data_IF_325900556114
#
_entry.id   IF_325900556114
#
_cell.length_a   1.000
_cell.length_b   1.000
_cell.length_c   1.000
_cell.angle_alpha   90.00
_cell.angle_beta   90.00
_cell.angle_gamma   90.00
#
_symmetry.space_group_name_H-M   'P 1'
#
loop_
_entity.id
_entity.type
_entity.pdbx_description
1 polymer ?
#
# COMPACT_ATOMS: atom_id res chain seq x y z
N UNK A 1 -0.69 10.97 -18.11
CA UNK A 1 -0.99 11.28 -16.74
C UNK A 1 -1.79 10.72 -15.77
N UNK A 2 -0.77 10.48 -14.74
CA UNK A 2 -1.50 9.89 -13.43
C UNK A 2 -2.19 10.31 -12.94
N UNK A 3 -3.48 9.87 -12.37
CA UNK A 3 -4.79 9.88 -11.51
C UNK A 3 -4.62 9.48 -10.23
N UNK A 4 -5.18 10.37 -9.75
CA UNK A 4 -5.06 10.40 -7.62
C UNK A 4 -6.33 10.46 -7.56
N UNK A 5 -6.94 9.25 -6.83
CA UNK A 5 -8.40 9.18 -6.34
C UNK A 5 -8.47 8.66 -5.08
N UNK A 6 -8.97 9.48 -4.19
CA UNK A 6 -9.38 9.09 -2.89
C UNK A 6 -10.63 8.15 -2.65
N UNK A 7 -10.62 7.21 -2.33
CA UNK A 7 -12.36 6.25 -2.05
C UNK A 7 -12.69 6.94 -0.65
N UNK A 8 -13.75 6.65 -0.76
CA UNK A 8 -14.75 7.47 0.21
C UNK A 8 -14.70 6.46 1.50
N UNK A 9 -14.29 6.15 2.22
CA UNK A 9 -14.39 5.56 3.68
C UNK A 9 -15.15 6.21 4.62
N UNK A 10 -15.38 5.54 5.52
CA UNK A 10 -16.28 5.59 6.64
C UNK A 10 -15.08 6.39 7.78
N UNK A 11 -14.05 5.96 8.05
CA UNK A 11 -13.11 6.34 8.82
C UNK A 11 -11.53 6.07 8.27
N UNK A 12 -10.38 6.79 8.49
CA UNK A 12 -9.32 6.38 7.58
C UNK A 12 -9.09 6.68 6.73
N UNK A 13 -7.99 6.01 6.41
CA UNK A 13 -7.94 7.06 4.79
C UNK A 13 -7.64 5.63 3.57
N UNK A 14 -8.18 5.76 2.46
CA UNK A 14 -7.64 5.02 1.42
C UNK A 14 -7.88 5.53 -0.12
N UNK A 15 -6.51 5.85 -0.83
CA UNK A 15 -6.01 6.06 -1.55
C UNK A 15 -5.34 5.40 -3.02
N UNK A 16 -5.59 5.50 -4.07
CA UNK A 16 -5.02 5.56 -4.82
C UNK A 16 -4.25 5.81 -6.03
N UNK A 17 -3.14 5.79 -6.76
CA UNK A 17 -2.48 5.90 -7.95
C UNK A 17 -2.44 5.24 -9.62
N UNK A 18 -3.10 6.09 -10.22
CA UNK A 18 -3.57 5.13 -11.81
C UNK A 18 -2.91 5.88 -12.10
N UNK A 19 -1.08 5.11 -12.98
CA UNK A 19 -0.63 6.04 -13.35
C UNK A 19 -0.61 5.77 -14.86
N UNK A 20 -1.75 5.35 -15.40
CA UNK A 20 -2.45 5.28 -17.41
C UNK A 20 -1.36 4.44 -17.74
N UNK A 21 -0.38 3.74 -16.67
CA UNK A 21 -0.20 2.37 -17.33
C UNK A 21 -0.96 1.32 -16.68
N UNK A 22 0.06 0.38 -16.79
CA UNK A 22 -0.72 -1.00 -16.10
C UNK A 22 0.31 -1.25 -14.67
N UNK A 23 0.91 -0.24 -14.16
CA UNK A 23 1.06 -0.06 -12.96
C UNK A 23 0.33 1.00 -11.99
N UNK A 24 -0.28 0.15 -11.29
CA UNK A 24 -1.26 0.77 -9.88
C UNK A 24 -0.18 0.79 -8.68
N UNK A 25 -0.96 1.89 -8.06
CA UNK A 25 -0.57 1.74 -6.54
C UNK A 25 -1.39 2.19 -5.64
N UNK A 26 -1.38 1.61 -4.52
CA UNK A 26 -2.18 2.05 -3.32
C UNK A 26 -2.01 2.45 -2.16
N UNK A 27 -2.45 3.77 -1.16
CA UNK A 27 -2.22 4.27 0.10
C UNK A 27 -3.18 3.58 1.06
N UNK A 28 -2.83 2.98 1.92
CA UNK A 28 -3.66 2.38 2.65
C UNK A 28 -4.58 1.54 2.61
N UNK A 29 -5.70 0.87 3.42
CA UNK A 29 -7.18 0.72 3.06
C UNK A 29 -8.16 0.57 4.30
N UNK A 30 -9.10 0.76 3.75
CA UNK A 30 -10.22 0.41 4.67
C UNK A 30 -11.41 0.02 4.02
N UNK A 31 -11.49 -1.32 4.24
CA UNK A 31 -12.13 -2.27 3.32
C UNK A 31 -13.04 -2.76 4.44
N UNK A 32 -14.23 -2.33 4.59
CA UNK A 32 -15.15 -3.08 5.98
C UNK A 32 -16.22 -3.99 4.44
N UNK A 33 -16.32 -5.23 5.82
CA UNK A 33 -17.19 -5.87 5.02
C UNK A 33 -18.68 -5.58 4.51
N UNK A 34 -19.16 -4.38 4.65
CA UNK A 34 -20.47 -3.98 3.44
C UNK A 34 -19.94 -3.39 2.64
N UNK A 35 -18.81 -3.08 2.34
CA UNK A 35 -17.82 -2.57 1.50
C UNK A 35 -16.88 -3.40 0.41
N UNK A 36 -16.76 -4.44 1.48
CA UNK A 36 -15.97 -5.66 0.63
C UNK A 36 -15.99 -6.15 -0.86
N UNK A 37 -16.76 -6.19 -1.52
CA UNK A 37 -17.38 -6.65 -2.62
C UNK A 37 -16.90 -5.36 -3.67
N UNK A 38 -17.61 -4.16 -3.30
CA UNK A 38 -17.66 -3.23 -3.81
C UNK A 38 -16.14 -2.76 -4.47
N UNK A 39 -15.41 -2.49 -3.68
CA UNK A 39 -13.91 -1.97 -3.52
C UNK A 39 -13.28 -3.49 -4.01
N UNK A 40 -13.32 -4.50 -3.42
CA UNK A 40 -12.51 -5.37 -4.19
C UNK A 40 -12.11 -4.92 -5.75
N UNK A 41 -13.53 -5.40 -6.12
CA UNK A 41 -14.37 -5.19 -7.45
C UNK A 41 -13.48 -3.98 -8.36
N UNK A 42 -13.52 -2.42 -7.67
CA UNK A 42 -12.57 -1.55 -8.07
C UNK A 42 -10.95 -2.12 -8.39
N UNK A 43 -10.56 -2.60 -7.16
CA UNK A 43 -9.27 -2.30 -7.20
C UNK A 43 -9.19 -3.39 -8.42
N UNK A 44 -9.77 -4.80 -8.50
CA UNK A 44 -9.13 -5.86 -9.48
C UNK A 44 -9.08 -5.04 -10.37
N UNK A 45 -9.80 -4.70 -10.89
CA UNK A 45 -10.49 -3.73 -12.45
C UNK A 45 -9.60 -2.82 -12.97
N UNK A 46 -8.88 -1.62 -12.03
CA UNK A 46 -8.17 -0.63 -12.29
C UNK A 46 -6.59 -1.40 -12.04
N UNK A 47 -6.16 -2.68 -11.20
CA UNK A 47 -5.23 -2.95 -11.19
C UNK A 47 -4.49 -3.71 -12.49
N UNK A 48 -5.57 -4.20 -12.69
CA UNK A 48 -5.47 -5.29 -13.77
C UNK A 48 -4.84 -6.65 -13.92
N UNK A 49 -4.11 -6.97 -14.53
CA UNK A 49 -3.05 -8.28 -14.54
C UNK A 49 -1.96 -7.94 -13.67
N UNK A 50 -1.48 -6.97 -13.07
CA UNK A 50 0.04 -6.68 -13.11
C UNK A 50 -0.36 -6.39 -11.38
N UNK A 51 -1.73 -6.55 -11.12
CA UNK A 51 -2.38 -6.08 -9.74
C UNK A 51 -1.52 -4.68 -8.87
N UNK A 52 -1.67 -5.10 -7.66
CA UNK A 52 -1.15 -3.74 -7.10
C UNK A 52 0.33 -3.60 -6.78
N UNK A 53 0.70 -3.36 -7.45
CA UNK A 53 2.56 -3.36 -7.77
C UNK A 53 2.87 -2.12 -6.73
N UNK A 54 2.13 -1.32 -6.30
CA UNK A 54 2.54 -0.49 -4.89
C UNK A 54 1.71 -0.89 -3.62
N UNK A 55 1.66 -1.76 -2.61
CA UNK A 55 1.03 -1.24 -1.81
C UNK A 55 1.64 -0.23 -0.40
N UNK A 56 1.49 0.75 0.04
CA UNK A 56 2.21 1.97 0.36
C UNK A 56 1.16 1.56 1.74
N UNK A 57 1.90 1.30 3.09
CA UNK A 57 1.35 1.43 4.09
C UNK A 57 1.83 2.33 5.47
N UNK A 58 0.97 3.52 5.39
CA UNK A 58 1.44 4.70 6.57
C UNK A 58 1.80 4.13 7.59
N UNK A 59 0.94 3.58 8.27
CA UNK A 59 0.50 3.45 9.88
C UNK A 59 -0.36 2.11 9.78
N UNK A 60 0.08 0.85 10.77
CA UNK A 60 -0.99 -0.37 11.45
C UNK A 60 -1.85 0.28 12.08
N UNK A 61 -2.81 1.31 12.37
CA UNK A 61 -3.80 1.67 12.73
C UNK A 61 -5.09 1.13 12.04
N UNK A 62 -5.99 0.52 12.36
CA UNK A 62 -6.75 -0.56 11.96
C UNK A 62 -7.45 0.27 10.78
N UNK A 63 -7.77 1.28 10.74
CA UNK A 63 -8.75 2.30 9.70
C UNK A 63 -7.53 2.53 8.72
N UNK A 64 -6.83 2.15 8.68
CA UNK A 64 -5.71 2.47 7.56
C UNK A 64 -5.05 0.70 6.93
N UNK A 65 -5.70 -0.19 7.54
CA UNK A 65 -4.81 -1.33 7.13
C UNK A 65 -6.12 -2.57 7.28
N UNK A 66 -7.53 -2.08 7.42
CA UNK A 66 -8.87 -2.61 7.48
C UNK A 66 -8.68 -3.75 5.97
N UNK A 67 -8.70 -4.91 6.12
CA UNK A 67 -9.43 -5.82 5.43
C UNK A 67 -7.83 -5.77 3.86
N UNK A 68 -6.63 -5.68 4.33
CA UNK A 68 -5.73 -6.08 3.59
C UNK A 68 -5.76 -7.63 3.36
N UNK A 69 -5.77 -8.27 4.28
CA UNK A 69 -5.98 -9.45 4.11
C UNK A 69 -6.80 -10.04 3.05
N UNK A 70 -8.14 -9.09 2.71
CA UNK A 70 -8.85 -9.88 1.42
C UNK A 70 -7.72 -9.49 -0.03
N UNK A 71 -6.76 -8.40 -0.09
CA UNK A 71 -6.18 -7.89 -1.05
C UNK A 71 -5.12 -9.21 -1.26
N UNK A 72 -4.28 -9.71 -0.24
CA UNK A 72 -3.96 -10.26 -0.17
C UNK A 72 -4.16 -11.99 -0.79
N UNK A 73 -5.14 -12.15 -0.14
CA UNK A 73 -5.82 -13.51 -0.66
C UNK A 73 -6.26 -13.70 -2.12
N UNK A 74 -6.58 -12.14 -2.57
CA UNK A 74 -6.61 -12.56 -4.12
C UNK A 74 -5.08 -12.08 -4.70
N UNK A 75 -3.75 -12.54 -4.26
CA UNK A 75 -2.87 -12.45 -4.69
C UNK A 75 -2.52 -10.90 -5.50
N UNK A 76 -3.18 -9.80 -5.25
CA UNK A 76 -3.06 -8.30 -5.39
C UNK A 76 -1.84 -7.87 -4.80
N UNK A 77 -1.42 -8.05 -3.61
CA UNK A 77 -0.48 -7.16 -3.43
C UNK A 77 0.93 -7.99 -3.87
N UNK A 78 1.61 -6.85 -4.74
CA UNK A 78 3.03 -7.58 -5.53
C UNK A 78 4.21 -6.87 -4.77
N UNK A 79 4.12 -5.91 -4.03
CA UNK A 79 5.02 -5.25 -3.22
C UNK A 79 4.87 -4.23 -2.18
N UNK A 80 5.25 -4.66 -1.15
CA UNK A 80 4.47 -3.90 0.23
C UNK A 80 5.35 -2.66 0.75
N UNK A 81 5.00 -1.73 1.15
CA UNK A 81 5.83 -0.66 1.46
C UNK A 81 5.62 -0.30 3.02
N UNK A 82 6.01 -0.11 3.59
CA UNK A 82 5.94 0.05 4.99
C UNK A 82 6.85 1.30 5.86
N UNK A 83 6.82 1.78 6.98
CA UNK A 83 7.33 2.59 7.67
C UNK A 83 7.55 1.66 8.87
N UNK A 84 8.94 1.74 9.01
CA UNK A 84 9.58 1.03 10.08
C UNK A 84 9.19 2.31 11.85
N UNK A 85 8.60 1.06 12.91
CA UNK A 85 7.91 1.22 13.79
C UNK A 85 7.33 -0.19 15.27
N UNK A 86 7.83 0.18 16.23
CA UNK A 86 7.82 -1.07 16.43
C UNK A 86 6.18 -1.40 17.67
N UNK A 87 5.36 -0.69 16.58
CA UNK A 87 3.75 -0.86 16.95
C UNK A 87 3.59 -2.72 17.50
N UNK A 88 2.87 -2.12 18.90
CA UNK A 88 2.44 -3.70 19.30
C UNK A 88 1.15 -3.60 19.71
N UNK A 89 -0.15 -4.75 19.40
CA UNK A 89 -0.89 -4.19 20.35
C UNK A 89 -1.51 -5.51 20.80
N UNK A 90 -2.35 -5.60 22.07
CA UNK A 90 -2.73 -6.15 23.03
C UNK A 90 -3.65 -7.25 22.41
N UNK A 91 -4.86 -6.77 21.38
CA UNK A 91 -5.44 -7.68 20.72
C UNK A 91 -5.33 -7.19 19.09
N UNK A 92 -5.06 -8.75 18.68
CA UNK A 92 -4.39 -8.84 16.82
C UNK A 92 -5.80 -8.67 15.96
N UNK A 93 -6.44 -7.85 14.99
CA UNK A 93 -6.93 -8.37 13.96
C UNK A 93 -6.79 -9.20 13.25
N UNK A 94 -7.16 -9.37 12.55
CA UNK A 94 -6.76 -10.53 11.22
C UNK A 94 -6.16 -9.31 9.96
N UNK A 95 -6.47 -8.25 10.05
CA UNK A 95 -5.61 -7.28 9.28
C UNK A 95 -4.57 -6.51 9.76
N UNK A 96 -4.09 -6.75 11.42
CA UNK A 96 -3.09 -6.62 11.78
C UNK A 96 -2.00 -7.57 11.50
N UNK A 97 -2.37 -8.98 11.81
CA UNK A 97 -1.66 -10.26 11.62
C UNK A 97 -1.00 -10.02 10.12
N UNK A 98 -1.76 -9.85 8.83
CA UNK A 98 -1.64 -9.59 8.00
C UNK A 98 -1.00 -8.87 7.63
N UNK A 99 -1.14 -7.59 7.94
CA UNK A 99 0.42 -6.63 7.97
C UNK A 99 1.45 -6.87 8.60
N UNK A 100 1.53 -7.56 9.46
CA UNK A 100 2.86 -8.38 9.98
C UNK A 100 3.50 -9.52 9.09
N UNK A 101 2.73 -10.06 8.60
CA UNK A 101 3.12 -11.14 7.77
C UNK A 101 3.88 -10.46 6.14
N UNK A 102 2.70 -9.33 5.85
CA UNK A 102 3.80 -8.70 4.83
C UNK A 102 4.97 -8.16 4.92
N UNK A 103 4.93 -7.58 6.14
CA UNK A 103 5.97 -6.73 6.13
C UNK A 103 7.07 -7.48 7.14
N UNK A 104 6.75 -9.11 7.38
CA UNK A 104 8.40 -9.84 7.23
C UNK A 104 8.40 -11.07 5.73
N UNK A 105 7.25 -10.26 4.57
CA UNK A 105 7.78 -11.34 3.50
C UNK A 105 8.39 -10.62 2.81
N UNK A 106 9.05 -11.79 1.87
CA UNK A 106 10.40 -10.89 0.77
C UNK A 106 9.73 -10.03 0.13
N UNK A 107 8.48 -9.82 -0.16
CA UNK A 107 8.01 -8.42 -1.11
C UNK A 107 7.92 -7.28 -0.44
N UNK A 108 8.64 -6.67 1.02
CA UNK A 108 8.47 -5.73 1.72
C UNK A 108 9.81 -5.09 1.71
N UNK A 109 9.37 -3.61 1.71
CA UNK A 109 10.61 -2.56 1.85
C UNK A 109 9.76 -1.67 2.98
N UNK A 110 10.79 -1.10 3.74
CA UNK A 110 11.01 -0.18 4.03
C UNK A 110 10.96 1.52 3.80
N UNK A 111 10.16 2.13 4.01
CA UNK A 111 10.38 3.99 3.44
C UNK A 111 10.74 4.55 4.75
N UNK A 112 11.32 5.35 3.66
CA UNK A 112 11.96 6.30 4.99
C UNK A 112 12.35 7.96 4.20
N UNK A 113 12.54 9.08 4.29
CA UNK A 113 12.55 9.91 3.89
C UNK A 113 14.06 9.92 3.04
N UNK A 114 14.15 10.22 1.87
CA UNK A 114 14.78 9.90 0.61
C UNK A 114 15.40 9.05 0.44
N UNK A 115 14.49 7.69 0.42
CA UNK A 115 14.84 6.25 0.23
C UNK A 115 14.72 6.26 -1.51
N UNK A 116 15.38 5.19 -1.85
CA UNK A 116 15.37 5.07 -3.69
C UNK A 116 15.15 3.91 -3.87
N UNK A 117 14.04 3.42 -4.47
CA UNK A 117 13.32 2.16 -5.51
C UNK A 117 13.69 2.71 -6.69
N UNK A 118 13.52 1.46 -7.08
CA UNK A 118 13.40 1.75 -8.86
C UNK A 118 11.92 1.77 -9.38
N UNK A 119 11.86 2.61 -9.77
CA UNK A 119 10.35 2.52 -10.70
C UNK A 119 9.17 3.57 -9.78
N UNK A 120 9.42 3.41 -8.61
CA UNK A 120 9.25 4.26 -7.45
C UNK A 120 9.15 5.82 -7.67
N UNK A 121 11.03 6.07 -7.79
CA UNK A 121 11.70 7.21 -7.85
C UNK A 121 12.79 7.42 -8.38
N UNK A 122 13.42 5.99 -9.27
CA UNK A 122 14.46 5.88 -9.71
C UNK A 122 14.07 5.04 -10.89
N UNK A 123 14.59 6.03 -11.92
CA UNK A 123 14.22 5.42 -13.47
C UNK A 123 15.44 4.60 -13.79
N UNK A 124 15.17 3.93 -14.75
CA UNK A 124 16.63 3.19 -15.42
C UNK A 124 16.45 3.53 -16.76
N UNK A 125 17.35 3.25 -17.58
CA UNK A 125 17.22 3.44 -19.56
C UNK A 125 16.33 2.82 -20.13
N UNK A 126 14.99 1.88 -19.50
CA UNK A 126 14.52 1.57 -19.97
C UNK A 126 13.08 1.71 -19.86
N UNK A 127 13.12 2.11 -18.13
CA UNK A 127 11.69 2.22 -17.74
C UNK A 127 11.87 3.87 -16.78
N UNK A 128 11.18 4.34 -16.65
CA UNK A 128 10.75 5.89 -16.09
C UNK A 128 10.43 5.52 -14.45
N UNK A 129 10.28 6.35 -13.70
CA UNK A 129 10.12 6.51 -12.07
C UNK A 129 8.76 6.64 -12.31
N UNK A 130 7.66 5.97 -11.19
CA UNK A 130 6.33 6.60 -10.85
C UNK A 130 6.35 8.27 -10.21
N UNK A 131 7.73 8.48 -9.72
CA UNK A 131 7.56 10.03 -9.39
C UNK A 131 6.91 10.17 -7.79
N UNK A 132 7.53 8.67 -7.22
CA UNK A 132 6.68 8.90 -5.88
C UNK A 132 8.07 9.08 -4.89
N UNK A 133 8.51 10.09 -3.91
CA UNK A 133 8.92 10.37 -3.41
C UNK A 133 8.53 10.53 -1.81
N UNK A 134 9.68 10.02 -0.87
CA UNK A 134 8.98 9.80 0.36
C UNK A 134 10.15 10.81 1.37
N UNK A 135 8.92 11.79 1.93
CA UNK A 135 9.33 13.04 2.78
C UNK A 135 9.60 12.71 4.24
N UNK A 136 8.89 11.82 4.77
CA UNK A 136 9.17 11.34 5.90
C UNK A 136 8.85 9.74 6.40
N UNK A 137 9.29 9.11 7.20
CA UNK A 137 10.03 10.00 8.13
C UNK A 137 11.58 10.01 7.94
N UNK A 138 12.30 10.33 9.19
CA UNK A 138 13.40 10.41 8.98
C UNK A 138 14.38 9.27 8.80
N UNK A 139 15.63 8.87 8.96
CA UNK A 139 16.06 7.60 8.80
C UNK A 139 16.14 6.86 10.13
N UNK A 140 16.75 7.88 11.26
CA UNK A 140 16.86 7.84 12.78
C UNK A 140 15.66 8.36 13.83
N UNK A 141 14.26 8.18 12.52
CA UNK A 141 12.97 8.60 13.22
C UNK A 141 12.39 7.32 12.92
N UNK A 142 12.16 6.68 14.83
CA UNK A 142 10.78 5.32 14.93
C UNK A 142 10.22 5.81 15.38
N UNK A 143 8.82 5.76 14.98
CA UNK A 143 7.53 6.25 15.34
C UNK A 143 6.84 5.06 15.28
#
# INVERSE_FOLDING_TARGET
MSEIKSLSVDNGDMFYINHNTDNFSMIDCNITDERKSEILDEVKNLAGKKGVVRFISTHPDQDHIQGIEYLDELGLIKNFYYVDNNVSKSTETESFKKYKDLKESSCAYKIYKGCKRKWMNVSDGERGSAGISVLWPDVNNET
#
